data_IF_427372763214
#
_entry.id   IF_427372763214
#
_cell.length_a   1.000
_cell.length_b   1.000
_cell.length_c   1.000
_cell.angle_alpha   90.00
_cell.angle_beta   90.00
_cell.angle_gamma   90.00
#
_symmetry.space_group_name_H-M   'P 1'
#
loop_
_entity.id
_entity.type
_entity.pdbx_description
1 polymer ?
#
# COMPACT_ATOMS: atom_id res chain seq x y z
N UNK A 1 20.88 -9.46 -18.49
CA UNK A 1 21.07 -8.56 -17.43
C UNK A 1 20.70 -6.96 -17.41
N UNK A 2 21.06 -6.48 -19.19
CA UNK A 2 20.66 -5.03 -19.36
C UNK A 2 18.77 -5.34 -19.08
N UNK A 3 18.26 -6.16 -19.92
CA UNK A 3 17.24 -6.25 -20.25
C UNK A 3 16.51 -6.29 -19.23
N UNK A 4 16.39 -7.30 -18.05
CA UNK A 4 16.22 -7.27 -16.54
C UNK A 4 15.94 -5.63 -16.25
N UNK A 5 17.68 -5.40 -16.15
CA UNK A 5 17.32 -3.80 -15.46
C UNK A 5 16.38 -2.38 -16.09
N UNK A 6 16.03 -2.89 -17.48
CA UNK A 6 15.49 -1.57 -18.34
C UNK A 6 13.65 -2.23 -17.80
N UNK A 7 13.67 -3.25 -17.50
CA UNK A 7 11.97 -3.80 -17.02
C UNK A 7 11.87 -3.29 -15.61
N UNK A 8 13.21 -3.41 -14.76
CA UNK A 8 12.79 -3.12 -13.15
C UNK A 8 13.06 -1.27 -13.29
N UNK A 9 13.91 -0.88 -14.15
CA UNK A 9 13.25 1.05 -14.48
C UNK A 9 11.61 1.04 -14.99
N UNK A 10 11.12 0.34 -16.04
CA UNK A 10 10.01 0.73 -16.07
C UNK A 10 8.92 0.56 -15.27
N UNK A 11 9.29 -0.54 -14.37
CA UNK A 11 8.26 -0.57 -13.10
C UNK A 11 8.55 0.21 -11.96
N UNK A 12 9.45 0.85 -11.97
CA UNK A 12 9.70 1.49 -10.87
C UNK A 12 8.84 3.01 -11.37
N UNK A 13 9.09 3.66 -12.66
CA UNK A 13 8.51 4.68 -13.41
C UNK A 13 7.00 4.51 -13.40
N UNK A 14 6.54 2.84 -13.52
CA UNK A 14 4.78 2.72 -13.07
C UNK A 14 4.80 3.00 -12.24
N UNK A 15 4.94 2.60 -11.02
CA UNK A 15 4.88 2.64 -9.61
C UNK A 15 4.77 3.98 -9.19
N UNK A 16 5.88 4.96 -9.35
CA UNK A 16 5.82 6.29 -9.56
C UNK A 16 4.72 7.11 -10.12
N UNK A 17 4.82 6.96 -11.21
CA UNK A 17 3.25 7.12 -12.02
C UNK A 17 1.80 6.87 -10.82
N UNK A 18 1.43 5.76 -10.47
CA UNK A 18 0.57 5.20 -10.36
C UNK A 18 0.22 6.02 -9.11
N UNK A 19 1.29 5.99 -8.06
CA UNK A 19 1.72 6.65 -6.66
C UNK A 19 0.97 8.20 -6.86
N UNK A 20 1.26 9.01 -7.66
CA UNK A 20 0.72 10.50 -7.93
C UNK A 20 -0.42 10.54 -8.49
N UNK A 21 -0.98 9.37 -9.47
CA UNK A 21 -2.53 9.18 -9.35
C UNK A 21 -3.24 8.81 -8.50
N UNK A 22 -3.06 8.35 -7.97
CA UNK A 22 -3.87 7.76 -6.00
C UNK A 22 -3.66 9.41 -5.29
N UNK A 23 -2.67 9.84 -5.16
CA UNK A 23 -2.46 11.36 -4.39
C UNK A 23 -3.30 11.94 -4.68
N UNK A 24 -3.60 12.01 -6.57
CA UNK A 24 -4.30 13.22 -6.94
C UNK A 24 -6.41 12.21 -6.48
N UNK A 25 -6.20 11.14 -6.27
CA UNK A 25 -7.71 10.75 -6.13
C UNK A 25 -8.14 11.00 -4.68
N UNK A 26 -6.86 10.53 -3.95
CA UNK A 26 -6.76 10.57 -2.29
C UNK A 26 -7.21 12.32 -2.31
N UNK A 27 -6.52 13.28 -2.91
CA UNK A 27 -7.11 14.82 -2.68
C UNK A 27 -8.18 15.07 -2.78
N UNK A 28 -9.26 14.75 -4.25
CA UNK A 28 -10.42 15.06 -5.03
C UNK A 28 -11.08 14.56 -3.64
N UNK A 29 -11.32 13.05 -3.15
CA UNK A 29 -12.02 12.58 -2.22
C UNK A 29 -11.97 13.18 -1.05
N UNK A 30 -11.04 13.68 0.16
CA UNK A 30 -10.73 14.65 0.86
C UNK A 30 -11.45 15.78 0.93
N UNK A 31 -10.97 16.62 -0.35
CA UNK A 31 -11.82 17.70 -0.67
C UNK A 31 -13.55 17.41 -0.82
N UNK A 32 -13.79 16.53 -1.37
CA UNK A 32 -15.28 16.49 -1.23
C UNK A 32 -15.76 15.71 -0.34
N UNK A 33 -15.29 14.73 0.63
CA UNK A 33 -15.57 14.75 1.73
C UNK A 33 -15.92 16.27 2.76
N UNK A 34 -14.53 17.01 2.73
CA UNK A 34 -14.78 18.59 3.51
C UNK A 34 -16.03 19.16 2.94
N UNK A 35 -15.88 19.06 1.92
CA UNK A 35 -17.20 19.50 0.89
C UNK A 35 -18.70 19.38 1.41
N UNK A 36 -18.82 18.20 1.55
CA UNK A 36 -19.88 17.15 1.84
C UNK A 36 -20.42 17.23 3.15
N UNK A 37 -19.15 16.75 4.04
CA UNK A 37 -19.52 16.14 5.63
C UNK A 37 -19.27 17.67 6.42
N UNK A 38 -18.42 18.69 5.80
CA UNK A 38 -18.27 19.80 6.44
C UNK A 38 -17.70 19.38 8.17
N UNK A 39 -18.35 19.45 9.30
CA UNK A 39 -17.90 19.53 10.53
C UNK A 39 -17.74 18.14 10.65
N UNK A 40 -18.29 17.45 10.21
CA UNK A 40 -17.94 15.73 10.60
C UNK A 40 -16.69 14.82 9.19
N UNK A 41 -16.19 16.02 8.35
CA UNK A 41 -15.27 15.22 7.31
C UNK A 41 -14.30 14.53 8.04
N UNK A 42 -13.46 15.10 9.38
CA UNK A 42 -12.65 14.47 9.68
C UNK A 42 -12.97 12.70 10.25
N UNK A 43 -14.41 12.96 11.09
CA UNK A 43 -14.48 11.51 11.47
C UNK A 43 -14.73 10.54 9.99
N UNK A 44 -15.29 11.04 9.10
CA UNK A 44 -15.79 10.25 7.48
C UNK A 44 -14.22 9.68 7.20
N UNK A 45 -13.30 10.74 7.42
CA UNK A 45 -11.94 10.68 6.36
C UNK A 45 -10.84 9.31 7.30
N UNK A 46 -11.10 9.76 8.74
CA UNK A 46 -10.88 8.75 9.68
C UNK A 46 -11.27 7.32 9.87
N UNK A 47 -12.33 7.09 8.99
CA UNK A 47 -12.91 5.93 9.54
C UNK A 47 -12.55 5.09 8.13
N UNK A 48 -12.88 5.94 7.27
CA UNK A 48 -12.30 5.61 5.66
C UNK A 48 -10.58 4.84 5.67
N UNK A 49 -9.74 5.55 6.46
CA UNK A 49 -8.60 5.09 6.79
C UNK A 49 -8.60 3.98 7.62
N UNK A 50 -9.24 3.84 8.72
CA UNK A 50 -9.04 2.71 9.27
C UNK A 50 -9.55 1.21 8.80
N UNK A 51 -10.74 1.58 7.93
CA UNK A 51 -11.01 0.04 7.18
C UNK A 51 -10.15 -0.10 5.72
N UNK A 52 -9.29 1.01 5.01
CA UNK A 52 -8.77 0.59 4.37
C UNK A 52 -7.31 0.48 4.67
N UNK A 53 -6.50 0.67 5.58
CA UNK A 53 -5.63 0.31 6.49
C UNK A 53 -5.86 -1.52 7.26
N UNK A 54 -6.99 -1.57 7.36
CA UNK A 54 -7.26 -2.97 7.58
C UNK A 54 -7.15 -3.65 6.36
N UNK A 55 -8.08 -3.32 4.88
CA UNK A 55 -7.88 -4.31 3.80
C UNK A 55 -6.80 -4.28 3.41
N UNK A 56 -5.89 -3.34 3.71
CA UNK A 56 -4.18 -3.56 2.69
C UNK A 56 -3.91 -4.71 3.51
N UNK A 57 -3.90 -4.67 5.34
CA UNK A 57 -3.12 -5.15 6.19
C UNK A 57 -3.66 -6.92 6.15
N UNK A 58 -5.13 -7.15 5.74
CA UNK A 58 -5.16 -8.28 5.42
C UNK A 58 -4.30 -8.64 4.20
N UNK A 59 -4.63 -8.40 2.92
CA UNK A 59 -4.00 -8.49 1.67
C UNK A 59 -2.60 -8.57 2.01
N UNK A 60 -1.74 -8.11 2.75
CA UNK A 60 0.24 -8.27 2.83
C UNK A 60 0.04 -8.86 4.08
N UNK A 61 -0.81 -9.63 4.94
CA UNK A 61 -0.87 -10.82 5.66
C UNK A 61 -0.99 -12.31 4.57
N UNK A 62 -1.97 -12.12 3.82
CA UNK A 62 -2.00 -13.56 3.10
C UNK A 62 -1.10 -13.51 1.79
N UNK A 63 -0.14 -12.24 1.63
CA UNK A 63 0.92 -12.55 0.40
C UNK A 63 2.22 -12.77 1.50
N UNK A 64 2.04 -12.21 2.68
CA UNK A 64 3.11 -12.73 3.50
C UNK A 64 3.00 -14.13 3.82
N UNK A 65 1.92 -15.03 4.18
CA UNK A 65 1.47 -16.47 4.77
C UNK A 65 2.16 -16.98 3.26
N UNK A 66 1.46 -16.37 2.31
CA UNK A 66 1.93 -17.53 1.16
C UNK A 66 3.36 -17.32 0.24
N UNK A 67 4.16 -15.98 0.87
CA UNK A 67 5.46 -16.52 0.38
C UNK A 67 6.56 -16.71 1.49
N UNK A 68 6.02 -16.73 2.57
CA UNK A 68 6.63 -17.67 3.42
C UNK A 68 6.31 -19.24 3.79
N UNK A 69 5.49 -19.89 3.03
CA UNK A 69 4.94 -21.28 2.53
C UNK A 69 5.52 -21.17 1.70
N UNK A 70 5.85 -20.61 0.62
CA UNK A 70 6.13 -21.24 -0.99
C UNK A 70 7.01 -20.11 -1.54
N UNK A 71 7.86 -19.57 -0.83
CA UNK A 71 8.78 -18.59 -1.77
C UNK A 71 9.16 -18.34 -3.10
N UNK A 72 9.38 -20.17 -3.70
CA UNK A 72 9.33 -20.19 -4.99
C UNK A 72 8.12 -19.57 -5.79
N UNK A 73 7.52 -19.99 -5.59
CA UNK A 73 5.73 -19.60 -6.72
C UNK A 73 5.79 -18.60 -6.28
N UNK A 74 5.81 -18.15 -5.26
CA UNK A 74 5.69 -16.25 -4.85
C UNK A 74 6.14 -15.74 -5.64
N UNK A 75 7.51 -15.69 -5.86
CA UNK A 75 8.72 -15.27 -6.77
C UNK A 75 8.66 -15.66 -8.36
N UNK A 76 8.48 -16.28 -8.28
CA UNK A 76 8.04 -16.85 -9.96
C UNK A 76 6.62 -15.75 -10.46
N UNK A 77 5.66 -16.21 -9.56
CA UNK A 77 4.56 -15.42 -10.07
C UNK A 77 4.28 -13.70 -9.76
N UNK A 78 5.18 -13.13 -9.09
CA UNK A 78 5.68 -11.82 -9.05
C UNK A 78 6.58 -11.22 -10.10
N UNK A 79 7.59 -12.47 -10.61
CA UNK A 79 8.39 -12.06 -12.08
C UNK A 79 7.39 -11.68 -12.84
N UNK A 80 6.67 -12.94 -13.24
CA UNK A 80 5.42 -13.21 -14.10
C UNK A 80 4.52 -12.17 -14.25
N UNK A 81 4.07 -11.48 -13.11
CA UNK A 81 3.25 -10.01 -13.14
C UNK A 81 3.93 -9.01 -13.35
N UNK A 82 5.12 -8.95 -13.29
CA UNK A 82 5.57 -7.28 -13.06
C UNK A 82 7.10 -7.08 -13.88
N UNK A 83 7.60 -8.21 -14.01
CA UNK A 83 8.62 -8.29 -15.22
C UNK A 83 8.38 -9.29 -16.32
N UNK A 84 8.48 -8.75 -17.49
CA UNK A 84 8.67 -9.18 -18.78
C UNK A 84 9.28 -10.71 -19.12
N UNK A 85 10.70 -10.81 -17.98
CA UNK A 85 11.35 -11.76 -18.47
C UNK A 85 11.15 -12.98 -17.79
N UNK A 86 11.41 -14.31 -18.16
CA UNK A 86 11.78 -15.43 -17.59
C UNK A 86 13.02 -15.40 -17.05
N UNK A 87 13.70 -13.96 -16.22
CA UNK A 87 15.01 -13.99 -15.61
C UNK A 87 14.97 -14.01 -13.73
N UNK A 88 14.13 -14.84 -13.28
CA UNK A 88 14.00 -15.11 -11.97
C UNK A 88 14.80 -16.18 -12.18
N UNK A 89 16.01 -16.38 -12.90
CA UNK A 89 16.80 -18.33 -12.82
C UNK A 89 18.27 -17.20 -13.23
N UNK A 90 18.85 -15.93 -12.74
CA UNK A 90 19.95 -15.93 -13.16
C UNK A 90 21.26 -16.73 -12.37
N UNK A 91 22.13 -17.53 -13.18
CA UNK A 91 23.00 -18.32 -12.21
C UNK A 91 23.50 -17.24 -11.20
N UNK A 92 24.00 -17.42 -9.85
CA UNK A 92 24.59 -16.71 -9.31
C UNK A 92 26.60 -16.46 -9.62
N UNK A 93 26.76 -17.48 -10.79
CA UNK A 93 28.37 -17.78 -10.56
C UNK A 93 28.80 -16.91 -11.77
N UNK A 94 27.62 -16.36 -12.68
CA UNK A 94 27.63 -15.58 -13.73
C UNK A 94 27.14 -14.51 -13.78
N UNK A 95 26.02 -14.08 -13.17
CA UNK A 95 25.27 -13.01 -12.64
C UNK A 95 26.21 -11.81 -11.85
N UNK A 96 26.69 -10.62 -12.25
CA UNK A 96 27.06 -9.86 -12.02
C UNK A 96 26.25 -8.81 -10.87
N UNK A 97 25.21 -8.62 -11.50
CA UNK A 97 23.85 -8.34 -10.89
C UNK A 97 23.43 -8.66 -9.27
N UNK A 98 23.23 -10.51 -9.39
CA UNK A 98 23.65 -10.82 -7.94
C UNK A 98 24.81 -10.92 -7.29
N UNK A 99 26.16 -10.91 -7.93
CA UNK A 99 27.01 -10.47 -7.27
C UNK A 99 27.40 -9.56 -6.49
N UNK A 100 26.69 -7.89 -6.86
CA UNK A 100 26.48 -6.41 -6.58
C UNK A 100 25.69 -6.36 -5.52
N UNK A 101 23.82 -6.88 -5.91
CA UNK A 101 23.50 -6.92 -4.91
C UNK A 101 23.30 -8.24 -3.64
N UNK A 102 24.09 -7.54 -3.17
CA UNK A 102 24.02 -9.00 -1.64
C UNK A 102 22.67 -8.90 -1.32
N UNK A 103 22.13 -10.26 -0.67
CA UNK A 103 20.87 -10.35 -0.13
C UNK A 103 20.49 -10.20 0.76
N UNK A 104 21.59 -9.60 1.48
CA UNK A 104 21.58 -8.82 2.61
C UNK A 104 21.51 -7.72 2.94
N UNK A 105 22.13 -6.70 1.50
CA UNK A 105 21.62 -5.67 1.54
C UNK A 105 19.97 -5.32 1.27
N UNK A 106 19.66 -6.58 0.11
CA UNK A 106 18.00 -6.78 -0.05
C UNK A 106 17.01 -6.41 0.68
N UNK A 107 17.61 -7.60 2.29
CA UNK A 107 16.63 -7.73 3.06
C UNK A 107 16.77 -6.60 4.05
N UNK A 108 17.65 -5.83 4.48
CA UNK A 108 17.89 -4.89 5.33
C UNK A 108 17.40 -3.53 4.99
N UNK A 109 17.38 -3.30 3.40
CA UNK A 109 16.66 -2.36 3.10
C UNK A 109 14.68 -2.34 3.36
N UNK A 110 14.71 -3.74 2.66
CA UNK A 110 12.72 -3.78 2.59
C UNK A 110 12.53 -4.24 4.38
N UNK A 111 13.33 -4.62 5.22
CA UNK A 111 12.70 -4.75 6.70
C UNK A 111 12.78 -3.07 6.91
N UNK A 112 13.70 -2.29 7.00
CA UNK A 112 14.06 -0.28 6.88
C UNK A 112 12.39 0.09 6.78
N UNK A 113 12.27 -0.49 5.17
CA UNK A 113 11.08 -0.15 4.54
C UNK A 113 9.64 -0.60 4.94
N UNK A 114 9.63 -1.87 5.73
CA UNK A 114 8.37 -2.36 6.11
C UNK A 114 8.18 -1.73 7.74
N UNK A 115 9.52 -1.09 8.35
CA UNK A 115 9.26 -0.74 9.75
C UNK A 115 8.49 1.02 9.99
N UNK A 116 9.15 1.56 9.22
CA UNK A 116 8.80 2.84 8.76
C UNK A 116 7.47 3.10 8.62
N UNK A 117 7.09 1.97 7.24
CA UNK A 117 5.77 1.92 6.94
C UNK A 117 4.86 1.87 8.09
N UNK A 118 4.98 0.65 8.34
CA UNK A 118 3.97 0.27 9.94
C UNK A 118 4.01 1.12 10.50
N UNK A 119 5.53 1.72 11.57
CA UNK A 119 4.89 2.52 12.32
C UNK A 119 3.98 3.97 11.56
N UNK A 120 4.54 4.56 11.04
CA UNK A 120 3.74 6.13 10.14
C UNK A 120 2.10 5.25 10.17
N UNK A 121 1.88 4.02 9.59
CA UNK A 121 0.46 3.16 9.46
C UNK A 121 -0.05 3.65 10.80
N UNK A 122 0.76 2.89 11.75
CA UNK A 122 -0.11 2.53 13.31
C UNK A 122 0.06 4.24 13.67
N UNK A 123 0.78 5.28 13.53
CA UNK A 123 0.48 6.13 14.17
C UNK A 123 -0.84 7.48 13.67
N UNK A 124 -0.58 7.20 12.39
CA UNK A 124 -1.80 7.56 11.00
C UNK A 124 -3.45 7.04 11.90
N UNK A 125 -3.13 5.63 12.39
CA UNK A 125 -4.12 4.97 12.79
C UNK A 125 -5.03 5.45 14.16
N UNK A 126 -3.68 5.55 15.36
CA UNK A 126 -4.11 5.90 16.34
C UNK A 126 -4.73 7.16 16.24
N UNK A 127 -4.46 8.23 15.31
CA UNK A 127 -4.53 9.60 15.77
C UNK A 127 -6.37 9.41 14.95
N UNK A 128 -6.53 8.80 14.05
CA UNK A 128 -7.57 8.45 13.23
C UNK A 128 -8.99 7.39 14.33
N UNK A 129 -8.42 6.55 14.92
CA UNK A 129 -8.69 6.21 16.19
C UNK A 129 -9.67 6.99 17.62
N UNK A 130 -8.96 8.32 17.77
CA UNK A 130 -8.87 8.64 18.63
C UNK A 130 -9.71 10.20 18.35
N UNK A 131 -10.01 10.75 16.84
CA UNK A 131 -10.91 11.34 16.06
C UNK A 131 -12.56 10.84 16.01
N UNK A 132 -12.09 9.39 15.80
CA UNK A 132 -13.49 8.99 15.45
C UNK A 132 -14.43 8.80 16.95
N UNK A 133 -13.70 8.52 17.94
CA UNK A 133 -13.81 8.56 19.42
C UNK A 133 -14.38 9.90 19.98
N UNK A 134 -13.62 10.90 19.71
CA UNK A 134 -13.76 12.01 20.12
C UNK A 134 -15.29 12.98 19.11
N UNK A 135 -15.14 12.57 18.34
CA UNK A 135 -16.26 13.23 17.67
C UNK A 135 -17.91 12.91 17.57
N UNK A 136 -17.62 12.02 18.38
CA UNK A 136 -18.81 11.20 18.73
C UNK A 136 -19.85 10.67 17.28
N UNK A 137 -19.20 11.07 16.41
CA UNK A 137 -20.09 10.66 15.26
C UNK A 137 -20.25 8.76 15.07
N UNK A 138 -21.16 8.28 15.66
CA UNK A 138 -21.21 6.55 15.35
C UNK A 138 -21.59 6.35 13.85
N UNK A 139 -21.79 5.43 13.44
CA UNK A 139 -21.98 4.86 12.13
C UNK A 139 -24.07 5.58 11.38
N UNK A 140 -24.80 5.38 12.64
CA UNK A 140 -25.77 5.70 12.39
C UNK A 140 -25.95 7.58 12.65
N UNK A 141 -24.67 8.50 12.71
CA UNK A 141 -25.09 9.60 12.02
C UNK A 141 -25.10 9.89 11.15
N UNK A 142 -23.72 9.11 10.64
CA UNK A 142 -23.50 9.04 8.47
C UNK A 142 -24.60 8.34 8.00
N UNK A 143 -24.92 7.46 8.22
CA UNK A 143 -26.23 6.91 7.73
C UNK A 143 -27.52 7.22 7.56
N UNK A 144 -27.79 8.49 8.59
CA UNK A 144 -29.24 9.20 9.03
C UNK A 144 -28.84 10.80 7.65
N UNK A 145 -27.73 11.53 7.71
CA UNK A 145 -27.21 12.32 6.82
C UNK A 145 -27.59 11.56 5.30
N UNK A 146 -26.89 10.36 5.10
CA UNK A 146 -26.87 9.83 3.78
C UNK A 146 -28.59 9.78 3.32
N UNK A 147 -29.40 9.64 4.33
CA UNK A 147 -31.09 9.46 3.82
C UNK A 147 -31.27 10.45 3.68
N UNK A 148 -30.95 11.75 4.48
CA UNK A 148 -31.81 13.10 4.66
C UNK A 148 -31.11 13.66 3.61
N UNK A 149 -29.83 13.42 2.38
CA UNK A 149 -29.66 13.72 1.33
C UNK A 149 -30.12 13.48 0.31
N UNK A 150 -31.05 12.38 0.24
CA UNK A 150 -31.77 11.97 -0.70
C UNK A 150 -32.92 11.93 -0.51
N UNK A 151 -33.44 12.68 0.34
CA UNK A 151 -35.03 13.27 0.38
C UNK A 151 -34.78 15.08 0.07
#
# INVERSE_FOLDING_TARGET
EISHMNDVRKLWFGVETAKYILFAFAAIAAALALYVYRRSAAAVLARCWLVGICVIAFIAAVLTVWAAVDFYSFWILFHAVFLDVPSAMFDPAESLMIRICVQQLFSDLILRIAVYTVSACAVISILAGIVCKTSGAGWGTVKNRLRDAKD
#
